data_IF_581860748925
#
_entry.id   IF_581860748925
#
_cell.length_a   1.000
_cell.length_b   1.000
_cell.length_c   1.000
_cell.angle_alpha   90.00
_cell.angle_beta   90.00
_cell.angle_gamma   90.00
#
_symmetry.space_group_name_H-M   'P 1'
#
loop_
_entity.id
_entity.type
_entity.pdbx_description
1 polymer ?
#
# COMPACT_ATOMS: atom_id res chain seq x y z
N UNK A 1 -6.88 19.86 1.22
CA UNK A 1 -6.66 18.75 0.07
C UNK A 1 -6.98 17.52 -0.33
N UNK A 2 -8.50 17.25 -0.52
CA UNK A 2 -8.91 15.93 -0.81
C UNK A 2 -8.04 15.31 -1.97
N UNK A 3 -7.78 13.99 -0.97
CA UNK A 3 -7.23 13.26 -1.70
C UNK A 3 -7.93 11.63 -2.37
N UNK A 4 -8.30 11.76 -3.12
CA UNK A 4 -8.78 10.64 -3.96
C UNK A 4 -8.22 9.69 -4.07
N UNK A 5 -8.86 8.67 -3.47
CA UNK A 5 -8.58 7.03 -3.23
C UNK A 5 -9.12 6.18 -3.59
N UNK A 6 -9.19 6.39 -5.44
CA UNK A 6 -9.65 4.99 -6.45
C UNK A 6 -8.44 4.06 -6.69
N UNK A 7 -8.40 3.13 -5.51
CA UNK A 7 -7.39 2.24 -5.91
C UNK A 7 -8.75 0.55 -6.08
N UNK A 8 -9.00 0.69 -6.80
CA UNK A 8 -9.84 -0.70 -7.44
C UNK A 8 -11.10 -1.26 -6.26
N UNK A 9 -11.72 -1.62 -7.70
CA UNK A 9 -13.24 -2.46 -6.31
C UNK A 9 -12.89 -3.67 -5.97
N UNK A 10 -12.72 -3.67 -4.70
CA UNK A 10 -12.30 -5.19 -4.28
C UNK A 10 -13.74 -6.72 -4.38
N UNK A 11 -14.49 -6.27 -4.83
CA UNK A 11 -15.59 -6.96 -5.42
C UNK A 11 -15.70 -7.30 -6.49
N UNK A 12 -15.21 -6.95 -7.79
CA UNK A 12 -14.84 -7.45 -9.13
C UNK A 12 -13.20 -6.99 -9.54
N UNK A 13 -12.43 -6.58 -8.80
CA UNK A 13 -11.53 -6.25 -8.87
C UNK A 13 -10.94 -5.27 -10.03
N UNK A 14 -11.56 -4.64 -11.18
CA UNK A 14 -11.46 -3.82 -11.71
C UNK A 14 -10.95 -2.15 -11.24
N UNK A 15 -10.46 -1.51 -12.08
CA UNK A 15 -10.25 -0.09 -11.61
C UNK A 15 -11.58 0.95 -11.25
N UNK A 16 -11.23 1.43 -10.09
CA UNK A 16 -12.44 2.83 -10.13
C UNK A 16 -12.37 3.79 -10.88
N UNK A 17 -13.27 4.59 -11.47
CA UNK A 17 -13.25 5.57 -12.06
C UNK A 17 -14.51 7.01 -10.96
N UNK A 18 -13.73 7.98 -11.41
CA UNK A 18 -14.37 8.81 -10.59
C UNK A 18 -15.64 8.46 -10.72
N UNK A 19 -16.54 8.46 -11.65
CA UNK A 19 -17.88 8.66 -12.17
C UNK A 19 -18.82 7.72 -11.88
N UNK A 20 -17.74 6.25 -11.41
CA UNK A 20 -18.41 4.95 -10.94
C UNK A 20 -18.02 4.43 -9.46
N UNK A 21 -17.23 5.33 -9.28
CA UNK A 21 -17.03 4.82 -7.49
C UNK A 21 -18.25 5.47 -6.86
N UNK A 22 -18.32 4.96 -6.17
CA UNK A 22 -19.32 5.02 -4.55
C UNK A 22 -18.79 4.61 -3.74
N UNK A 23 -18.85 5.22 -2.45
CA UNK A 23 -17.88 5.44 -1.42
C UNK A 23 -19.24 5.23 0.33
N UNK A 24 -18.81 3.86 1.00
CA UNK A 24 -19.55 3.84 1.96
C UNK A 24 -19.25 4.84 2.78
N UNK A 25 -20.12 5.18 3.29
CA UNK A 25 -19.70 6.68 4.20
C UNK A 25 -19.50 5.96 5.66
N UNK A 26 -20.23 4.86 6.41
CA UNK A 26 -19.36 4.26 7.72
C UNK A 26 -18.30 4.23 7.78
N UNK A 27 -17.76 3.75 6.43
CA UNK A 27 -16.14 3.22 6.41
C UNK A 27 -15.29 3.87 5.56
N UNK A 28 -15.83 4.63 4.93
CA UNK A 28 -15.53 5.23 3.94
C UNK A 28 -14.39 4.61 2.56
N UNK A 29 -15.03 3.74 2.62
CA UNK A 29 -14.03 2.73 1.23
C UNK A 29 -15.13 2.44 -0.03
N UNK A 30 -14.27 2.60 -1.07
CA UNK A 30 -14.89 2.79 -2.57
C UNK A 30 -14.96 1.29 -3.55
N UNK A 31 -16.08 1.56 -4.08
CA UNK A 31 -16.35 0.37 -4.74
C UNK A 31 -17.40 0.46 -6.41
N UNK A 32 -17.66 0.08 -7.14
CA UNK A 32 -18.46 0.50 -7.90
C UNK A 32 -19.50 -0.06 -7.20
N UNK A 33 -20.79 1.27 -8.26
CA UNK A 33 -22.23 1.05 -7.78
C UNK A 33 -22.83 0.06 -7.81
N UNK A 34 -22.33 -0.68 -8.72
CA UNK A 34 -23.43 -1.98 -9.28
C UNK A 34 -22.47 -3.07 -8.37
N UNK A 35 -21.56 -2.88 -8.06
CA UNK A 35 -20.20 -4.38 -7.16
C UNK A 35 -21.55 -3.91 -5.45
N UNK A 36 -21.15 -2.62 -4.88
CA UNK A 36 -21.61 -2.05 -3.46
C UNK A 36 -22.95 -2.61 -3.51
N UNK A 37 -23.91 -2.32 -4.69
CA UNK A 37 -25.68 -2.51 -4.52
C UNK A 37 -25.15 -3.81 -4.76
N UNK A 38 -25.16 -4.29 -5.02
CA UNK A 38 -25.65 -5.70 -5.31
C UNK A 38 -25.38 -6.55 -4.48
N UNK A 39 -24.12 -6.29 -3.46
CA UNK A 39 -23.54 -6.97 -2.21
C UNK A 39 -24.31 -6.88 -1.00
N UNK A 40 -24.88 -5.23 -1.02
CA UNK A 40 -25.78 -4.99 0.54
C UNK A 40 -27.23 -5.27 -0.49
N UNK A 41 -27.69 -5.57 -1.61
CA UNK A 41 -28.67 -5.83 -1.75
C UNK A 41 -28.75 -7.88 -1.94
N UNK A 42 -27.76 -7.93 -2.00
CA UNK A 42 -27.43 -9.89 -1.81
C UNK A 42 -27.70 -10.12 -0.47
N UNK A 43 -27.85 -9.33 0.76
CA UNK A 43 -28.37 -10.00 2.28
C UNK A 43 -27.04 -9.46 3.05
N UNK A 44 -26.01 -9.28 2.12
CA UNK A 44 -24.74 -8.81 3.09
C UNK A 44 -24.44 -7.51 3.65
N UNK A 45 -25.06 -7.37 5.10
CA UNK A 45 -25.17 -6.01 5.89
C UNK A 45 -23.57 -5.52 5.99
N UNK A 46 -22.51 -5.84 5.64
CA UNK A 46 -21.59 -5.61 5.80
C UNK A 46 -20.49 -5.61 4.84
N UNK A 47 -19.77 -4.12 5.37
CA UNK A 47 -18.65 -4.03 3.92
C UNK A 47 -17.97 -4.62 3.29
N UNK A 48 -17.33 -5.17 2.70
CA UNK A 48 -16.88 -6.26 1.36
C UNK A 48 -15.49 -5.95 1.94
N UNK A 49 -14.68 -4.92 2.66
CA UNK A 49 -13.62 -4.82 2.83
C UNK A 49 -12.93 -4.90 4.44
N UNK A 50 -14.05 -4.23 4.95
CA UNK A 50 -13.38 -4.20 6.48
C UNK A 50 -14.80 -4.75 7.41
N UNK A 51 -15.69 -4.77 6.89
CA UNK A 51 -16.70 -6.00 7.46
C UNK A 51 -17.46 -5.08 8.76
N UNK A 52 -17.42 -3.83 8.57
CA UNK A 52 -18.00 -2.64 8.63
C UNK A 52 -19.74 -2.87 8.89
N UNK A 53 -20.67 -2.34 9.45
CA UNK A 53 -21.82 -3.02 9.51
C UNK A 53 -22.31 -1.84 8.35
N UNK A 54 -23.10 -2.23 7.23
CA UNK A 54 -23.02 -0.76 6.28
C UNK A 54 -24.31 -1.29 5.18
N UNK A 55 -25.20 -0.26 5.24
CA UNK A 55 -26.41 -0.81 4.27
C UNK A 55 -26.59 0.44 3.35
N UNK A 56 -27.40 -0.02 2.22
CA UNK A 56 -27.93 0.87 0.83
C UNK A 56 -27.95 2.26 1.60
N UNK A 57 -28.37 2.36 2.47
CA UNK A 57 -28.21 3.44 2.47
C UNK A 57 -27.11 4.53 2.76
N UNK A 58 -26.22 4.01 2.91
CA UNK A 58 -24.50 4.52 3.32
C UNK A 58 -24.06 4.49 2.26
N UNK A 59 -24.32 4.03 0.80
CA UNK A 59 -23.53 4.11 -0.61
C UNK A 59 -23.38 5.29 -0.78
N UNK A 60 -22.38 6.36 -1.34
CA UNK A 60 -22.67 7.89 -1.71
C UNK A 60 -22.18 8.01 -2.84
N UNK A 61 -22.09 8.41 -3.98
CA UNK A 61 -21.32 8.62 -5.30
C UNK A 61 -20.23 9.99 -4.58
N UNK A 62 -19.12 9.98 -4.81
CA UNK A 62 -18.32 11.71 -4.79
C UNK A 62 -18.25 12.26 -5.67
N UNK A 63 -19.31 12.96 -5.59
CA UNK A 63 -19.33 13.89 -6.33
C UNK A 63 -18.45 15.58 -6.09
N UNK A 64 -17.84 15.95 -7.06
CA UNK A 64 -17.00 17.08 -7.38
C UNK A 64 -17.77 17.94 -8.18
N UNK A 65 -18.53 19.01 -7.82
CA UNK A 65 -18.83 19.94 -8.84
C UNK A 65 -17.43 20.65 -10.06
N UNK A 66 -18.68 20.69 -11.45
CA UNK A 66 -17.83 21.02 -12.64
C UNK A 66 -17.33 22.20 -12.72
N UNK A 67 -16.10 22.21 -13.32
CA UNK A 67 -15.72 22.92 -14.40
C UNK A 67 -14.68 22.75 -15.56
N UNK A 68 -14.95 23.28 -16.85
CA UNK A 68 -14.70 22.65 -17.84
C UNK A 68 -13.30 23.10 -18.72
N UNK A 69 -13.17 22.26 -19.79
CA UNK A 69 -12.50 22.60 -20.96
C UNK A 69 -11.32 21.63 -21.32
N UNK A 70 -10.38 21.01 -22.00
CA UNK A 70 -11.09 20.75 -23.39
C UNK A 70 -9.88 19.83 -23.98
N UNK A 71 -10.05 19.26 -25.00
CA UNK A 71 -9.56 18.65 -26.14
C UNK A 71 -8.01 17.93 -26.09
N UNK A 72 -7.90 16.63 -26.81
CA UNK A 72 -6.67 16.37 -27.41
C UNK A 72 -6.34 14.74 -27.64
N UNK A 73 -7.14 14.12 -28.61
CA UNK A 73 -6.33 12.90 -29.47
C UNK A 73 -5.21 12.25 -29.74
N UNK A 74 -4.76 11.25 -30.21
CA UNK A 74 -4.43 10.80 -31.04
C UNK A 74 -3.55 8.98 -30.70
N UNK A 75 -4.07 8.57 -31.36
CA UNK A 75 -3.86 6.54 -31.46
C UNK A 75 -1.92 6.54 -31.84
N UNK A 76 -1.53 5.38 -31.40
CA UNK A 76 -0.88 4.48 -32.27
C UNK A 76 -0.45 2.98 -32.40
N UNK A 77 0.06 2.21 -32.91
CA UNK A 77 -0.51 1.08 -33.10
C UNK A 77 1.12 0.06 -32.98
N UNK A 78 0.41 -1.38 -32.13
CA UNK A 78 1.01 -2.22 -32.64
C UNK A 78 2.87 -2.75 -32.49
N UNK A 79 3.10 -3.81 -32.32
CA UNK A 79 3.99 -5.17 -32.25
C UNK A 79 4.92 -5.72 -31.64
N UNK A 80 4.24 -7.08 -30.63
CA UNK A 80 4.80 -8.34 -30.91
C UNK A 80 6.59 -8.23 -31.03
N UNK A 81 7.13 -8.80 -30.51
CA UNK A 81 6.82 -10.90 -29.69
C UNK A 81 8.33 -10.91 -29.04
N UNK A 82 8.37 -11.45 -27.81
CA UNK A 82 8.96 -12.92 -27.48
C UNK A 82 9.24 -12.87 -25.67
N UNK A 83 8.99 -13.77 -25.39
CA UNK A 83 8.99 -14.29 -24.05
C UNK A 83 10.08 -14.72 -23.19
N UNK A 84 10.30 -14.50 -21.87
CA UNK A 84 11.20 -15.04 -21.24
C UNK A 84 10.44 -14.38 -19.79
N UNK A 85 9.91 -15.15 -19.09
CA UNK A 85 8.52 -14.60 -18.01
C UNK A 85 9.53 -14.63 -16.45
N UNK A 86 10.12 -13.61 -15.77
CA UNK A 86 9.52 -13.07 -14.71
C UNK A 86 8.89 -11.96 -14.23
N UNK A 87 7.76 -11.66 -14.51
CA UNK A 87 7.06 -10.83 -14.71
C UNK A 87 7.66 -9.51 -14.04
N UNK A 88 8.41 -8.47 -14.42
CA UNK A 88 8.05 -7.06 -14.16
C UNK A 88 6.86 -6.48 -13.96
N UNK A 89 6.16 -5.80 -13.40
CA UNK A 89 5.50 -4.62 -12.78
C UNK A 89 3.89 -5.18 -13.38
N UNK A 90 2.80 -4.01 -13.00
CA UNK A 90 3.04 -2.72 -12.63
C UNK A 90 2.33 -2.29 -11.51
N UNK A 91 3.02 -0.86 -10.96
CA UNK A 91 2.22 0.07 -10.25
C UNK A 91 1.24 -0.46 -9.27
N UNK A 92 1.92 -0.89 -8.35
CA UNK A 92 0.89 -0.68 -7.10
C UNK A 92 1.07 0.46 -6.79
N UNK A 93 -0.05 1.51 -6.33
CA UNK A 93 -0.45 2.57 -6.06
C UNK A 93 0.06 2.76 -4.38
N UNK A 94 1.71 3.24 -4.48
CA UNK A 94 2.26 2.84 -2.99
C UNK A 94 1.66 3.72 -1.71
N UNK A 95 1.03 3.10 -0.98
CA UNK A 95 1.19 3.94 0.11
C UNK A 95 2.26 4.14 1.09
N UNK A 96 2.95 4.78 0.09
CA UNK A 96 4.33 5.24 0.95
C UNK A 96 4.59 5.71 2.30
N UNK A 97 4.72 4.58 3.29
CA UNK A 97 4.70 4.95 4.46
C UNK A 97 6.55 5.24 4.81
N UNK A 98 6.22 5.79 5.85
CA UNK A 98 8.05 6.43 6.98
C UNK A 98 8.29 5.37 7.84
N UNK A 99 8.95 4.90 8.11
CA UNK A 99 9.54 3.94 9.04
C UNK A 99 10.85 4.28 9.72
N UNK A 100 11.05 4.19 11.41
CA UNK A 100 11.64 4.95 11.92
C UNK A 100 12.21 3.62 12.37
N UNK A 101 13.85 3.31 12.15
CA UNK A 101 14.34 2.11 12.68
C UNK A 101 15.23 3.15 13.80
N UNK A 102 15.07 2.49 14.74
CA UNK A 102 15.91 2.56 16.32
C UNK A 102 17.08 2.09 16.96
N UNK A 103 18.22 2.28 16.41
CA UNK A 103 19.07 0.82 16.84
C UNK A 103 19.75 1.00 18.73
N UNK A 104 20.37 0.24 18.92
CA UNK A 104 21.30 0.03 20.52
C UNK A 104 21.38 1.37 21.13
N UNK A 105 21.80 2.71 20.59
CA UNK A 105 22.53 3.54 20.47
C UNK A 105 21.34 4.84 20.83
N UNK A 106 20.29 4.41 20.48
CA UNK A 106 18.92 5.27 20.71
C UNK A 106 18.85 6.21 19.39
N UNK A 107 19.81 5.96 17.97
CA UNK A 107 20.28 6.78 17.11
C UNK A 107 18.72 6.17 16.03
N UNK A 108 18.29 7.47 15.40
CA UNK A 108 17.10 7.36 14.64
C UNK A 108 17.65 7.18 13.09
N UNK A 109 16.75 6.26 12.47
CA UNK A 109 17.42 6.42 10.80
C UNK A 109 15.71 6.12 10.29
N UNK A 110 15.29 7.15 10.19
CA UNK A 110 14.28 7.33 9.12
C UNK A 110 13.89 7.03 7.68
N UNK A 111 13.47 6.20 7.32
CA UNK A 111 13.19 5.13 6.10
C UNK A 111 12.01 5.60 5.45
N UNK A 112 12.08 5.98 4.53
CA UNK A 112 11.13 6.83 3.18
C UNK A 112 11.03 5.97 2.40
N UNK A 113 9.79 6.32 1.60
CA UNK A 113 8.84 5.83 0.61
C UNK A 113 9.28 4.14 0.41
N UNK A 114 8.98 3.39 1.87
CA UNK A 114 8.42 2.25 1.88
C UNK A 114 6.84 1.57 1.55
N UNK A 115 6.52 0.82 0.98
CA UNK A 115 5.67 -0.08 0.62
C UNK A 115 5.37 -0.54 2.48
N UNK A 116 3.73 -0.61 2.11
CA UNK A 116 3.34 -1.53 3.07
C UNK A 116 3.28 -3.01 2.68
N UNK A 117 3.14 -3.20 0.99
CA UNK A 117 3.71 -4.61 0.67
C UNK A 117 5.32 -4.79 0.88
N UNK A 118 5.94 -4.18 0.60
CA UNK A 118 7.68 -4.06 0.83
C UNK A 118 7.90 -5.13 1.82
N UNK A 119 8.69 -6.29 1.33
CA UNK A 119 9.16 -7.47 2.08
C UNK A 119 10.27 -6.88 3.06
N UNK A 120 10.30 -7.12 4.34
CA UNK A 120 11.85 -7.05 5.04
C UNK A 120 12.98 -7.19 4.97
N UNK A 121 13.35 -8.03 4.14
CA UNK A 121 14.41 -8.12 2.90
C UNK A 121 14.97 -6.54 2.70
N UNK A 122 13.76 -5.93 1.80
CA UNK A 122 14.19 -4.76 0.97
C UNK A 122 14.51 -3.52 1.86
N UNK A 123 13.45 -3.98 3.43
CA UNK A 123 13.93 -2.46 4.63
C UNK A 123 15.40 -3.08 5.24
N UNK A 124 16.24 -4.37 5.02
CA UNK A 124 17.24 -4.75 5.58
C UNK A 124 18.24 -3.82 4.45
N UNK A 125 17.71 -4.06 3.17
CA UNK A 125 18.65 -3.79 2.25
C UNK A 125 18.66 -2.04 2.45
N UNK A 126 18.00 -1.42 2.33
CA UNK A 126 17.72 0.22 2.66
C UNK A 126 18.43 0.37 3.90
N UNK A 127 18.35 -0.19 5.22
CA UNK A 127 19.61 -0.12 6.37
C UNK A 127 21.32 -0.03 5.87
N UNK A 128 21.23 -1.52 5.16
CA UNK A 128 22.40 -1.40 4.97
C UNK A 128 23.16 -0.46 3.84
N UNK A 129 22.41 0.18 3.13
CA UNK A 129 22.54 1.31 2.01
C UNK A 129 23.34 3.04 3.10
N UNK A 130 22.32 2.68 4.11
CA UNK A 130 22.31 3.83 4.75
C UNK A 130 23.51 3.55 6.26
N UNK A 131 23.77 2.42 6.74
CA UNK A 131 24.62 2.40 7.75
C UNK A 131 25.38 1.63 7.27
N UNK A 132 25.92 0.96 5.99
CA UNK A 132 27.17 0.15 6.12
C UNK A 132 26.92 -1.26 6.58
N UNK A 133 25.52 -1.92 7.23
CA UNK A 133 25.57 -3.12 8.08
C UNK A 133 24.83 -4.07 6.76
N UNK A 134 25.91 -5.05 6.77
CA UNK A 134 25.19 -6.16 6.45
C UNK A 134 23.36 -6.89 6.83
N UNK A 135 22.79 -7.42 5.68
CA UNK A 135 21.53 -7.50 6.17
C UNK A 135 21.42 -8.94 7.40
N UNK A 136 22.70 -9.77 6.98
CA UNK A 136 22.89 -10.57 8.16
C UNK A 136 23.23 -10.45 9.19
N UNK A 137 23.69 -9.29 9.46
CA UNK A 137 24.11 -8.35 10.94
C UNK A 137 23.03 -7.82 11.39
N UNK A 138 21.68 -7.46 10.66
CA UNK A 138 20.81 -7.08 10.77
C UNK A 138 19.76 -7.50 11.48
N UNK A 139 19.43 -7.50 12.80
CA UNK A 139 17.81 -8.07 13.42
C UNK A 139 17.03 -7.07 13.64
N UNK A 140 16.22 -7.34 12.96
CA UNK A 140 14.98 -6.15 13.04
C UNK A 140 13.81 -6.47 13.84
N UNK A 141 13.48 -6.20 14.93
CA UNK A 141 12.40 -6.40 15.85
C UNK A 141 11.15 -5.25 16.31
N UNK A 142 9.78 -5.53 16.11
CA UNK A 142 9.32 -4.52 16.01
C UNK A 142 7.75 -4.79 17.19
N UNK A 143 7.57 -4.30 18.25
CA UNK A 143 6.90 -5.38 19.55
C UNK A 143 7.13 -5.96 19.78
N UNK A 144 8.32 -6.26 20.16
CA UNK A 144 9.39 -7.66 21.01
C UNK A 144 9.22 -9.23 19.49
N UNK A 145 8.30 -8.91 18.62
CA UNK A 145 8.30 -9.72 17.43
C UNK A 145 9.43 -9.31 16.86
N UNK A 146 10.78 -10.62 16.28
CA UNK A 146 12.20 -10.58 15.39
C UNK A 146 10.75 -10.55 13.94
N UNK A 147 11.12 -9.56 12.91
CA UNK A 147 11.13 -9.41 11.68
C UNK A 147 12.17 -10.62 10.40
N UNK A 148 11.02 -10.98 10.15
CA UNK A 148 11.66 -12.67 9.16
C UNK A 148 11.41 -11.47 7.68
N UNK A 149 12.38 -11.98 6.44
CA UNK A 149 12.89 -11.56 5.50
C UNK A 149 11.46 -11.81 4.41
N UNK A 150 10.97 -12.99 4.91
CA UNK A 150 10.08 -13.66 3.63
C UNK A 150 8.83 -13.07 4.07
N UNK A 151 8.61 -11.90 5.01
CA UNK A 151 7.77 -11.50 5.28
C UNK A 151 7.31 -10.03 5.07
N UNK A 152 5.98 -9.21 4.82
CA UNK A 152 5.97 -7.75 4.47
C UNK A 152 5.62 -6.82 5.92
N UNK A 153 5.67 -5.51 5.52
CA UNK A 153 6.06 -4.70 6.95
C UNK A 153 4.10 -5.03 7.16
N UNK A 154 3.14 -4.60 5.99
CA UNK A 154 1.77 -5.30 6.46
C UNK A 154 1.42 -6.25 7.33
N UNK A 155 2.08 -7.70 6.65
CA UNK A 155 2.21 -8.95 7.92
C UNK A 155 2.52 -8.76 9.38
N UNK A 156 3.05 -7.57 9.56
CA UNK A 156 3.32 -7.02 11.35
C UNK A 156 2.64 -5.80 11.30
N UNK A 157 1.43 -5.36 10.65
CA UNK A 157 0.51 -4.26 10.75
C UNK A 157 1.51 -3.11 11.24
N UNK A 158 2.67 -2.98 10.53
CA UNK A 158 3.44 -1.77 10.27
C UNK A 158 2.82 -1.35 9.01
N UNK A 159 1.81 -0.44 9.15
CA UNK A 159 0.84 -0.21 7.90
C UNK A 159 0.47 1.39 8.27
N UNK A 160 1.21 2.12 9.39
CA UNK A 160 1.04 3.14 9.70
C UNK A 160 2.34 3.92 9.46
N UNK A 161 2.58 5.55 9.12
CA UNK A 161 3.15 6.20 9.27
C UNK A 161 4.52 6.57 10.14
N UNK A 162 5.13 6.69 10.96
CA UNK A 162 6.18 7.29 12.11
C UNK A 162 6.14 5.87 13.03
N UNK A 163 5.64 4.45 12.39
CA UNK A 163 5.95 3.38 13.69
C UNK A 163 7.86 3.13 13.53
N UNK A 164 7.77 3.03 14.60
CA UNK A 164 9.59 2.50 15.39
C UNK A 164 9.52 1.26 15.37
N UNK A 165 11.24 0.82 14.71
CA UNK A 165 11.00 -0.61 14.48
C UNK A 165 12.92 -0.53 15.07
N UNK A 166 12.87 -1.13 16.25
CA UNK A 166 13.86 -1.43 17.32
C UNK A 166 14.80 -2.18 16.07
N UNK A 167 15.99 -1.81 16.06
CA UNK A 167 17.15 -2.94 15.40
C UNK A 167 18.08 -3.22 16.02
N UNK A 168 18.65 -4.14 16.24
CA UNK A 168 20.11 -4.78 16.98
C UNK A 168 20.94 -4.38 15.64
N UNK A 169 21.73 -3.66 15.53
CA UNK A 169 22.84 -3.59 14.47
C UNK A 169 24.00 -4.09 15.04
N UNK A 170 24.59 -5.19 14.70
CA UNK A 170 25.98 -5.52 14.98
C UNK A 170 26.78 -4.87 13.99
N UNK A 171 28.09 -3.88 14.32
CA UNK A 171 29.06 -3.35 13.36
C UNK A 171 29.95 -4.36 13.39
N UNK A 172 30.30 -4.86 12.62
CA UNK A 172 31.62 -5.65 12.29
C UNK A 172 32.82 -4.54 11.77
N UNK A 173 33.36 -3.95 12.38
CA UNK A 173 34.14 -3.29 11.96
C UNK A 173 35.05 -4.66 11.00
N UNK A 174 35.08 -4.52 10.11
CA UNK A 174 36.40 -4.98 8.80
C UNK A 174 35.54 -5.57 7.59
N UNK A 175 35.74 -5.35 6.44
CA UNK A 175 36.66 -5.43 5.47
C UNK A 175 36.87 -4.23 4.63
N UNK A 176 37.55 -3.93 3.89
CA UNK A 176 38.37 -3.09 3.17
C UNK A 176 38.28 -3.48 1.61
#
# INVERSE_FOLDING_TARGET
MVNYKYERCSVCFKSLTNESAHTLTTCNHQYHKKCITNWISGGAEHCPRCRTHATLIDIKALHVEQADNDDGDSDNELTQSTSNMTIQDPALQDNKINVIIRDLTNHKISINDLAITTKIVEVKRRIEQFNGVHMDQQRLTYRGIPLENDRTLKDYDIVESHKIIDALLRWEGGKM
#
